data_IF_265467435047
#
_entry.id   IF_265467435047
#
_cell.length_a   1.000
_cell.length_b   1.000
_cell.length_c   1.000
_cell.angle_alpha   90.00
_cell.angle_beta   90.00
_cell.angle_gamma   90.00
#
_symmetry.space_group_name_H-M   'P 1'
#
loop_
_entity.id
_entity.type
_entity.pdbx_description
1 polymer ?
#
# COMPACT_ATOMS: atom_id res chain seq x y z
N UNK A 1 -12.06 19.04 -16.49
CA UNK A 1 -11.03 19.11 -16.28
C UNK A 1 -10.58 20.30 -16.48
N UNK A 2 -9.62 20.92 -14.85
CA UNK A 2 -9.28 22.38 -15.87
C UNK A 2 -7.82 22.18 -16.27
N UNK A 3 -8.06 23.47 -17.36
CA UNK A 3 -7.43 23.55 -18.56
C UNK A 3 -5.99 23.45 -18.07
N UNK A 4 -5.95 23.64 -16.53
CA UNK A 4 -4.23 23.21 -16.19
C UNK A 4 -3.75 22.19 -16.14
N UNK A 5 -4.85 20.84 -15.51
CA UNK A 5 -4.01 19.54 -15.74
C UNK A 5 -3.67 18.92 -17.06
N UNK A 6 -4.20 19.28 -18.41
CA UNK A 6 -4.06 18.70 -19.77
C UNK A 6 -2.56 19.73 -19.87
N UNK A 7 -2.39 20.86 -19.86
CA UNK A 7 -1.29 21.79 -19.85
C UNK A 7 -0.08 21.23 -19.19
N UNK A 8 0.02 21.04 -17.83
CA UNK A 8 0.89 20.15 -17.03
C UNK A 8 1.10 18.80 -17.47
N UNK A 9 0.16 17.87 -17.71
CA UNK A 9 0.65 16.58 -18.23
C UNK A 9 1.38 16.91 -19.96
N UNK A 10 0.75 17.98 -20.72
CA UNK A 10 1.69 18.29 -22.01
C UNK A 10 3.08 18.58 -21.69
N UNK A 11 3.15 19.77 -21.01
CA UNK A 11 4.33 20.24 -20.76
C UNK A 11 5.35 19.16 -19.88
N UNK A 12 4.94 18.10 -19.04
CA UNK A 12 5.78 17.05 -18.79
C UNK A 12 6.41 16.41 -19.53
N UNK A 13 5.58 16.02 -20.71
CA UNK A 13 5.75 15.44 -22.10
C UNK A 13 6.24 15.77 -23.07
N UNK A 14 6.46 17.28 -23.33
CA UNK A 14 7.43 17.93 -24.12
C UNK A 14 8.81 17.82 -23.57
N UNK A 15 8.79 18.44 -22.00
CA UNK A 15 10.15 18.45 -20.97
C UNK A 15 10.64 17.22 -20.62
N UNK A 16 9.96 16.05 -21.11
CA UNK A 16 10.19 14.40 -21.33
C UNK A 16 10.81 14.36 -19.84
N UNK A 17 9.76 15.12 -18.62
CA UNK A 17 10.07 14.64 -17.01
C UNK A 17 9.43 13.30 -16.59
N UNK A 18 10.51 13.27 -15.79
CA UNK A 18 10.79 11.63 -14.92
C UNK A 18 9.74 11.80 -14.36
N UNK A 19 9.29 12.68 -13.52
CA UNK A 19 8.62 12.69 -12.44
C UNK A 19 6.90 14.11 -12.53
N UNK A 20 5.76 13.43 -11.87
CA UNK A 20 4.68 14.53 -12.29
C UNK A 20 3.62 14.50 -10.77
N UNK A 21 4.24 15.43 -10.22
CA UNK A 21 3.23 15.52 -9.23
C UNK A 21 1.97 16.60 -9.21
N UNK A 22 0.79 15.83 -8.83
CA UNK A 22 -0.62 16.29 -9.25
C UNK A 22 -1.56 16.27 -7.84
N UNK A 23 -0.71 16.33 -6.65
CA UNK A 23 -1.25 16.17 -5.07
C UNK A 23 -2.03 17.30 -5.38
N UNK A 24 -2.84 17.76 -4.28
CA UNK A 24 -3.89 18.33 -3.87
C UNK A 24 -4.42 19.10 -4.98
N UNK A 25 -4.84 18.44 -6.37
CA UNK A 25 -5.62 19.11 -7.37
C UNK A 25 -6.42 19.44 -7.63
N UNK A 26 -7.54 18.55 -6.81
CA UNK A 26 -9.01 18.93 -6.50
C UNK A 26 -9.37 17.96 -7.61
N UNK A 27 -8.50 16.72 -8.30
CA UNK A 27 -9.17 15.90 -9.51
C UNK A 27 -10.01 14.75 -9.30
N UNK A 28 -11.55 14.89 -9.66
CA UNK A 28 -12.66 14.24 -8.58
C UNK A 28 -13.19 13.32 -9.36
N UNK A 29 -13.23 13.25 -10.46
CA UNK A 29 -13.83 12.37 -11.91
C UNK A 29 -12.79 12.21 -13.23
N UNK A 30 -12.55 10.84 -13.56
CA UNK A 30 -11.62 10.40 -14.21
C UNK A 30 -12.38 9.84 -15.56
N UNK A 31 -14.00 9.81 -15.48
CA UNK A 31 -14.56 9.06 -16.49
C UNK A 31 -15.93 9.36 -16.72
N UNK A 32 -16.39 10.63 -15.92
CA UNK A 32 -17.56 11.05 -17.10
C UNK A 32 -17.93 11.55 -18.15
N UNK A 33 -19.19 10.95 -18.87
CA UNK A 33 -19.21 11.65 -20.07
C UNK A 33 -18.01 10.93 -21.36
N UNK A 34 -18.78 10.07 -22.24
CA UNK A 34 -18.14 8.94 -23.19
C UNK A 34 -17.58 10.37 -24.14
N UNK A 35 -16.26 10.03 -23.49
CA UNK A 35 -14.99 11.06 -24.39
C UNK A 35 -14.10 11.56 -23.54
N UNK A 36 -14.24 11.61 -22.17
CA UNK A 36 -13.10 12.72 -21.32
C UNK A 36 -12.37 12.09 -19.97
N UNK A 37 -11.91 10.98 -20.59
CA UNK A 37 -11.19 10.82 -19.59
C UNK A 37 -9.92 11.18 -18.88
N UNK A 38 -9.18 10.75 -17.46
CA UNK A 38 -7.83 11.86 -17.51
C UNK A 38 -7.31 11.27 -19.04
N UNK A 39 -6.40 12.33 -19.81
CA UNK A 39 -6.50 12.23 -21.01
C UNK A 39 -5.24 10.45 -20.82
N UNK A 40 -5.93 9.32 -21.95
CA UNK A 40 -5.35 8.68 -22.42
C UNK A 40 -3.53 8.72 -22.39
N UNK A 41 -3.33 10.09 -22.63
CA UNK A 41 -2.10 10.75 -22.57
C UNK A 41 -1.12 10.89 -21.33
N UNK A 42 -1.76 10.41 -20.13
CA UNK A 42 -0.94 10.26 -19.37
C UNK A 42 0.16 8.97 -19.29
N UNK A 43 -0.40 7.84 -20.10
CA UNK A 43 0.33 6.52 -20.54
C UNK A 43 1.46 7.03 -21.58
N UNK A 44 1.56 8.12 -22.82
CA UNK A 44 2.22 8.82 -23.32
C UNK A 44 3.30 9.53 -22.65
N UNK A 45 3.34 9.47 -21.27
CA UNK A 45 4.71 9.73 -20.32
C UNK A 45 5.65 8.93 -20.10
N UNK A 46 6.17 8.22 -21.83
CA UNK A 46 6.69 7.53 -21.52
C UNK A 46 8.55 7.08 -20.87
N UNK A 47 8.81 8.27 -20.10
CA UNK A 47 9.79 8.36 -18.92
C UNK A 47 9.39 8.58 -17.95
N UNK A 48 7.96 8.55 -17.48
CA UNK A 48 7.62 8.66 -16.28
C UNK A 48 7.74 7.47 -15.49
N UNK A 49 8.95 7.96 -14.23
CA UNK A 49 9.36 7.05 -13.36
C UNK A 49 8.22 7.23 -11.91
N UNK A 50 7.89 8.39 -12.11
CA UNK A 50 7.17 8.93 -10.46
C UNK A 50 6.18 9.15 -10.66
N UNK A 51 5.04 9.03 -10.20
CA UNK A 51 3.28 9.98 -10.32
C UNK A 51 2.90 9.61 -9.32
N UNK A 52 2.26 10.98 -8.91
CA UNK A 52 1.77 11.29 -7.34
C UNK A 52 0.34 12.18 -7.76
N UNK A 53 -0.54 11.40 -7.05
CA UNK A 53 -2.22 11.74 -7.37
C UNK A 53 -2.49 12.13 -5.90
N UNK A 54 -1.24 11.88 -4.82
CA UNK A 54 -2.27 12.09 -3.70
C UNK A 54 -3.22 13.56 -2.83
N UNK A 55 -4.15 13.20 -2.04
CA UNK A 55 -5.33 14.01 -1.99
C UNK A 55 -5.69 14.61 -3.20
N UNK A 56 -6.43 13.76 -3.39
CA UNK A 56 -7.27 14.15 -4.68
C UNK A 56 -9.06 13.25 -4.64
N UNK A 57 -9.48 13.47 -5.70
CA UNK A 57 -11.13 12.55 -4.94
C UNK A 57 -11.01 11.42 -6.58
N UNK A 58 -10.23 10.88 -7.30
CA UNK A 58 -10.06 9.84 -8.25
C UNK A 58 -10.80 8.65 -7.48
N UNK A 59 -11.87 8.12 -8.52
CA UNK A 59 -13.29 7.41 -8.62
C UNK A 59 -12.28 5.84 -9.11
N UNK A 60 -11.52 6.22 -10.30
CA UNK A 60 -11.26 5.39 -10.71
C UNK A 60 -10.07 5.62 -11.37
N UNK A 61 -9.59 4.45 -12.31
CA UNK A 61 -8.38 4.52 -12.78
C UNK A 61 -8.40 4.44 -14.45
N UNK A 62 -7.71 4.43 -15.50
CA UNK A 62 -7.90 4.28 -16.59
C UNK A 62 -6.93 2.79 -16.87
N UNK A 63 -7.47 1.92 -17.95
CA UNK A 63 -6.65 1.00 -18.49
C UNK A 63 -5.42 1.05 -18.67
N UNK A 64 -5.55 2.21 -19.48
CA UNK A 64 -3.81 2.76 -19.93
C UNK A 64 -2.63 3.08 -18.90
N UNK A 65 -2.72 3.00 -17.80
CA UNK A 65 -1.86 3.75 -16.58
C UNK A 65 -0.86 1.85 -16.80
N UNK A 66 -1.39 0.79 -17.13
CA UNK A 66 -0.87 0.00 -17.17
C UNK A 66 0.62 -0.07 -18.31
N UNK A 67 0.30 0.88 -19.32
CA UNK A 67 0.93 0.62 -20.25
C UNK A 67 2.37 1.84 -19.75
N UNK A 68 2.57 2.33 -18.69
CA UNK A 68 3.34 3.36 -17.97
C UNK A 68 5.23 2.10 -17.55
N UNK A 69 5.86 2.32 -18.87
CA UNK A 69 7.08 0.94 -18.78
C UNK A 69 8.10 1.02 -17.92
N UNK A 70 8.20 2.42 -17.35
CA UNK A 70 9.19 3.29 -16.16
C UNK A 70 8.59 3.67 -15.30
N UNK A 71 7.58 3.28 -14.49
CA UNK A 71 6.74 3.88 -13.30
C UNK A 71 7.45 2.92 -12.20
N UNK A 72 7.87 3.56 -11.38
CA UNK A 72 8.34 2.76 -10.36
C UNK A 72 8.04 3.32 -8.91
N UNK A 73 7.06 5.06 -8.96
CA UNK A 73 6.33 4.90 -7.81
C UNK A 73 5.15 5.45 -8.16
N UNK A 74 3.89 5.33 -7.52
CA UNK A 74 3.14 5.73 -7.78
C UNK A 74 2.31 6.03 -6.77
N UNK A 75 1.84 7.25 -6.61
CA UNK A 75 1.21 7.43 -4.98
C UNK A 75 -0.17 7.84 -5.45
N UNK A 76 -1.36 7.55 -4.89
CA UNK A 76 -3.07 7.58 -5.10
C UNK A 76 -3.40 7.24 -3.65
N UNK A 77 -2.38 7.73 -2.70
CA UNK A 77 -3.54 8.16 -1.25
C UNK A 77 -4.03 9.38 -1.64
N UNK A 78 -5.43 9.25 -0.36
CA UNK A 78 -5.95 10.10 0.01
C UNK A 78 -6.92 10.25 -1.55
N UNK A 79 -7.43 9.04 -1.87
CA UNK A 79 -8.58 9.59 -3.17
C UNK A 79 -9.71 8.76 -2.53
N UNK A 80 -10.78 8.41 -3.25
CA UNK A 80 -12.45 7.43 -3.60
C UNK A 80 -12.25 6.24 -4.56
N UNK A 81 -11.10 5.27 -4.90
CA UNK A 81 -10.42 4.37 -5.61
C UNK A 81 -11.56 3.63 -4.96
N UNK A 82 -12.44 2.85 -5.84
CA UNK A 82 -13.23 1.47 -5.58
C UNK A 82 -13.29 0.37 -5.69
N UNK A 83 -11.90 0.90 -7.23
CA UNK A 83 -11.44 -0.88 -7.89
C UNK A 83 -10.68 0.14 -8.72
N UNK A 84 -9.27 -0.96 -8.83
CA UNK A 84 -8.44 -1.11 -9.74
C UNK A 84 -8.15 -1.67 -11.05
N UNK A 85 -7.94 -0.65 -12.65
CA UNK A 85 -8.01 -1.58 -13.30
C UNK A 85 -7.85 -2.85 -14.05
N UNK A 86 -8.35 -3.34 -15.15
CA UNK A 86 -8.11 -4.58 -15.55
C UNK A 86 -6.46 -4.60 -16.03
N UNK A 87 -5.51 -5.15 -15.99
CA UNK A 87 -4.18 -5.03 -16.27
C UNK A 87 -3.31 -4.17 -15.14
N UNK A 88 -3.79 -3.63 -14.78
CA UNK A 88 -2.97 -3.11 -13.33
C UNK A 88 -1.68 -4.07 -12.73
N UNK A 89 -1.85 -5.21 -12.61
CA UNK A 89 -0.67 -5.42 -12.20
C UNK A 89 0.37 -6.03 -13.18
N UNK A 90 0.38 -5.41 -14.46
CA UNK A 90 1.15 -5.74 -15.43
C UNK A 90 2.34 -4.22 -15.66
N UNK A 91 2.29 -3.81 -14.57
CA UNK A 91 3.39 -2.31 -14.38
C UNK A 91 4.97 -3.42 -13.93
N UNK A 92 5.57 -2.99 -15.48
CA UNK A 92 7.01 -3.90 -14.96
C UNK A 92 7.92 -3.36 -14.32
N UNK A 93 8.02 -2.39 -13.74
CA UNK A 93 9.29 -1.60 -13.16
C UNK A 93 8.40 -0.78 -11.85
N UNK A 94 7.23 -1.31 -11.10
CA UNK A 94 6.82 -0.57 -10.15
C UNK A 94 7.43 -0.70 -8.64
N UNK A 95 7.88 -0.37 -7.96
CA UNK A 95 9.02 -0.47 -6.50
C UNK A 95 7.71 -0.35 -5.41
N UNK A 96 6.97 1.21 -5.81
CA UNK A 96 6.37 1.66 -4.58
C UNK A 96 4.85 1.78 -5.33
N UNK A 97 4.02 1.21 -4.03
CA UNK A 97 2.25 1.76 -4.39
C UNK A 97 1.90 2.42 -3.40
N UNK A 98 1.18 3.34 -3.55
CA UNK A 98 0.39 3.62 -1.94
C UNK A 98 -0.58 3.57 -2.54
N UNK A 99 -1.69 3.90 -1.46
CA UNK A 99 -3.22 3.34 -1.93
C UNK A 99 -4.14 3.58 -0.90
N UNK A 100 -3.30 4.18 -0.06
CA UNK A 100 -4.06 4.46 1.53
C UNK A 100 -4.64 5.34 1.68
N UNK A 101 -5.86 5.36 2.30
CA UNK A 101 -7.04 5.95 2.59
C UNK A 101 -7.96 5.89 1.07
N UNK A 102 -8.60 4.73 0.69
CA UNK A 102 -9.29 5.13 -0.55
C UNK A 102 -10.27 4.13 0.09
N UNK A 103 -11.19 3.44 -0.94
CA UNK A 103 -12.23 2.41 -1.19
C UNK A 103 -12.39 1.40 -1.07
N UNK A 104 -10.99 0.83 -1.50
CA UNK A 104 -10.53 -0.78 -1.83
C UNK A 104 -11.00 -1.53 -0.81
N UNK A 105 -11.62 -3.01 -1.32
CA UNK A 105 -11.51 -4.12 -0.48
C UNK A 105 -10.69 -4.95 -1.42
N UNK A 106 -10.97 -6.52 -1.02
CA UNK A 106 -10.76 -7.90 -1.23
C UNK A 106 -10.88 -7.76 -3.52
N UNK A 107 -12.27 -7.37 -3.38
CA UNK A 107 -12.86 -7.34 -4.84
C UNK A 107 -12.33 -6.33 -5.94
N UNK A 108 -11.84 -5.65 -4.99
CA UNK A 108 -11.33 -4.10 -5.77
C UNK A 108 -9.88 -4.52 -6.26
N UNK A 109 -9.21 -5.44 -6.36
CA UNK A 109 -7.55 -5.86 -6.67
C UNK A 109 -8.22 -6.83 -8.39
N UNK A 110 -7.48 -6.86 -9.11
CA UNK A 110 -7.56 -7.17 -10.60
C UNK A 110 -7.22 -8.25 -10.19
N UNK A 111 -7.45 -9.51 -11.13
CA UNK A 111 -7.07 -11.09 -10.74
C UNK A 111 -5.23 -11.11 -10.75
N UNK A 112 -4.55 -10.20 -11.73
CA UNK A 112 -3.21 -10.11 -12.21
C UNK A 112 -2.33 -9.28 -10.70
N UNK A 113 -3.16 -8.41 -9.97
CA UNK A 113 -2.42 -7.49 -8.84
C UNK A 113 -1.30 -8.18 -8.51
N UNK A 114 -0.89 -8.93 -8.26
CA UNK A 114 -0.14 -10.16 -7.35
C UNK A 114 1.31 -10.09 -8.10
N UNK A 115 1.09 -9.75 -9.64
CA UNK A 115 2.15 -9.96 -10.93
C UNK A 115 3.19 -8.76 -10.64
N UNK A 116 2.76 -7.76 -10.05
CA UNK A 116 3.84 -6.66 -9.42
C UNK A 116 5.37 -7.08 -8.63
N UNK A 117 6.10 -8.29 -9.45
CA UNK A 117 6.99 -8.54 -8.34
C UNK A 117 7.91 -7.57 -8.19
N UNK A 118 7.90 -6.89 -8.56
CA UNK A 118 8.96 -5.91 -8.36
C UNK A 118 9.04 -5.03 -6.86
N UNK A 119 7.61 -4.80 -6.57
CA UNK A 119 6.95 -4.22 -5.64
C UNK A 119 8.12 -4.33 -4.11
N UNK A 120 8.30 -3.30 -3.66
CA UNK A 120 9.55 -3.41 -2.67
C UNK A 120 8.42 -2.46 -1.34
N UNK A 121 7.00 -1.56 -1.27
CA UNK A 121 6.52 -1.19 -0.69
C UNK A 121 5.21 -1.26 -0.97
N UNK A 122 4.27 -1.51 -0.25
CA UNK A 122 2.26 -1.34 -0.77
C UNK A 122 1.83 -0.87 0.70
N UNK A 123 1.31 -0.01 0.63
CA UNK A 123 0.27 0.72 1.36
C UNK A 123 -1.35 0.37 0.93
N UNK A 124 -1.30 0.61 2.20
CA UNK A 124 -3.42 -0.64 1.91
C UNK A 124 -3.78 0.28 2.89
N UNK A 125 -3.23 1.13 3.56
CA UNK A 125 -3.69 1.30 5.22
C UNK A 125 -5.28 2.28 4.92
N UNK A 126 -6.34 2.42 5.99
CA UNK A 126 -7.51 3.06 5.79
C UNK A 126 -8.40 2.62 5.03
N UNK A 127 -8.42 1.55 4.54
CA UNK A 127 -9.68 0.85 3.71
C UNK A 127 -10.34 0.04 4.05
N UNK A 128 -11.32 -1.10 3.16
CA UNK A 128 -12.46 -1.81 3.93
C UNK A 128 -11.97 -3.28 3.32
N UNK A 129 -10.84 -3.79 3.75
CA UNK A 129 -9.76 -5.18 2.99
C UNK A 129 -10.60 -6.00 4.76
N UNK A 130 -11.57 -7.19 4.50
CA UNK A 130 -12.00 -8.10 5.35
C UNK A 130 -10.78 -9.27 5.20
N UNK A 131 -9.86 -9.14 3.82
CA UNK A 131 -9.35 -10.49 4.06
C UNK A 131 -8.32 -10.42 2.59
N UNK A 132 -6.96 -10.26 3.19
CA UNK A 132 -5.87 -10.53 1.89
C UNK A 132 -5.84 -11.70 1.21
N UNK A 133 -6.05 -11.40 0.39
CA UNK A 133 -5.68 -12.98 -1.02
C UNK A 133 -4.35 -13.35 -0.59
N UNK A 134 -4.15 -14.77 -0.28
CA UNK A 134 -3.07 -15.88 -0.49
C UNK A 134 -1.80 -15.22 -1.59
N UNK A 135 -2.25 -14.68 -2.41
CA UNK A 135 -1.68 -14.47 -3.85
C UNK A 135 -0.66 -13.21 -3.51
N UNK A 136 -1.08 -12.57 -2.14
CA UNK A 136 -0.03 -11.74 -1.71
C UNK A 136 1.56 -12.56 -1.46
N UNK A 137 1.65 -13.43 -1.06
CA UNK A 137 3.01 -14.31 -1.26
C UNK A 137 4.07 -14.41 -2.40
N UNK A 138 3.10 -13.83 -3.71
CA UNK A 138 4.08 -14.17 -4.81
C UNK A 138 5.03 -12.25 -4.52
N UNK A 139 4.57 -11.50 -3.93
CA UNK A 139 5.60 -10.12 -3.50
C UNK A 139 6.78 -10.65 -3.07
N UNK A 140 7.47 -11.36 -3.29
CA UNK A 140 8.38 -11.54 -2.60
C UNK A 140 9.77 -11.25 -2.48
N UNK A 141 9.71 -9.91 -3.00
CA UNK A 141 10.77 -8.52 -2.85
C UNK A 141 10.14 -7.57 -1.85
N UNK A 142 8.91 -7.79 -1.45
CA UNK A 142 8.34 -6.66 -0.65
C UNK A 142 8.98 -6.64 1.07
N UNK A 143 9.17 -5.43 0.69
CA UNK A 143 10.19 -4.73 2.28
C UNK A 143 8.88 -4.37 3.32
N UNK A 144 7.94 -3.68 2.60
CA UNK A 144 7.04 -3.17 3.69
C UNK A 144 5.60 -3.13 2.86
N UNK A 145 5.08 -3.59 3.86
CA UNK A 145 3.21 -3.99 4.11
C UNK A 145 2.71 -3.25 4.87
N UNK A 146 1.65 -1.84 4.51
CA UNK A 146 0.84 -1.44 5.65
C UNK A 146 -0.49 -1.98 5.10
N UNK A 147 -1.65 -2.37 6.26
CA UNK A 147 -2.50 -2.91 5.98
C UNK A 147 -3.52 -2.33 7.34
N UNK A 148 -2.91 -0.93 7.78
CA UNK A 148 -3.52 -0.04 9.10
C UNK A 148 -4.85 -0.23 8.76
N UNK A 149 -5.61 -0.01 9.75
CA UNK A 149 -6.52 0.51 9.97
C UNK A 149 -7.85 0.07 8.57
N UNK A 150 -7.80 -1.07 8.62
CA UNK A 150 -8.56 -2.15 7.49
C UNK A 150 -9.55 -3.17 8.49
N UNK A 151 -10.72 -3.77 7.91
CA UNK A 151 -11.59 -4.70 8.51
C UNK A 151 -11.27 -6.88 8.53
N UNK A 152 -9.37 -6.48 8.84
CA UNK A 152 -8.78 -7.95 8.19
C UNK A 152 -9.30 -8.76 9.50
N UNK A 153 -9.83 -9.66 9.11
CA UNK A 153 -10.30 -10.76 10.42
C UNK A 153 -9.06 -11.88 10.33
N UNK A 154 -8.21 -12.02 9.64
CA UNK A 154 -7.20 -12.95 9.34
C UNK A 154 -6.00 -12.67 8.13
N UNK A 155 -5.04 -13.13 8.52
CA UNK A 155 -4.00 -12.76 7.88
C UNK A 155 -3.64 -14.39 6.93
N UNK A 156 -2.98 -14.29 5.38
CA UNK A 156 -3.18 -15.34 4.79
C UNK A 156 -1.63 -16.27 5.48
N UNK A 157 -1.66 -17.58 5.25
CA UNK A 157 -0.40 -18.04 6.07
C UNK A 157 0.98 -18.13 4.84
N UNK A 158 0.70 -17.42 3.59
CA UNK A 158 1.13 -16.72 2.49
C UNK A 158 2.08 -15.67 2.72
N UNK A 159 1.76 -14.77 3.93
CA UNK A 159 2.55 -13.83 4.79
C UNK A 159 3.83 -14.19 4.85
N UNK A 160 4.11 -15.64 5.43
CA UNK A 160 5.52 -15.96 5.36
C UNK A 160 6.15 -16.22 4.70
N UNK A 161 5.66 -16.11 3.30
CA UNK A 161 6.88 -16.42 2.24
C UNK A 161 7.10 -14.71 1.44
N UNK A 162 7.08 -13.95 2.18
CA UNK A 162 7.52 -12.84 2.00
C UNK A 162 8.76 -12.26 2.93
N UNK A 163 10.25 -13.13 2.23
CA UNK A 163 11.06 -13.34 3.30
C UNK A 163 11.99 -11.85 2.85
N UNK A 164 11.89 -10.80 2.35
CA UNK A 164 12.34 -9.88 2.13
C UNK A 164 11.66 -8.88 3.49
N UNK A 165 10.63 -9.05 3.70
CA UNK A 165 9.82 -7.93 4.58
C UNK A 165 10.42 -7.65 6.17
N UNK A 166 10.75 -6.24 6.08
CA UNK A 166 11.40 -5.49 7.49
C UNK A 166 10.04 -4.69 8.18
N UNK A 167 9.09 -4.16 7.65
CA UNK A 167 8.00 -3.41 7.70
C UNK A 167 6.47 -4.17 8.02
N UNK A 168 5.60 -4.60 9.23
CA UNK A 168 4.42 -4.91 8.78
C UNK A 168 3.81 -4.53 10.05
N UNK A 169 2.67 -3.24 9.37
CA UNK A 169 1.69 -3.00 9.69
C UNK A 169 -0.06 -3.08 9.65
N UNK A 170 -0.15 -3.81 11.03
CA UNK A 170 -1.55 -4.19 11.02
C UNK A 170 -2.67 -4.13 12.22
N UNK A 171 -2.33 -2.79 12.73
CA UNK A 171 -2.84 -2.35 13.41
C UNK A 171 -4.33 -2.12 13.04
N UNK A 172 -5.12 -1.83 14.63
CA UNK A 172 -6.31 -1.25 13.87
C UNK A 172 -7.61 -2.27 13.32
N UNK A 173 -6.95 -3.76 12.62
CA UNK A 173 -7.80 -4.59 12.39
C UNK A 173 -8.57 -5.45 13.11
N UNK A 174 -9.25 -6.60 12.94
CA UNK A 174 -10.15 -7.25 13.35
C UNK A 174 -9.84 -8.98 13.85
N UNK A 175 -8.32 -8.94 14.06
CA UNK A 175 -7.26 -9.89 14.00
C UNK A 175 -7.42 -10.61 15.43
N UNK A 176 -7.70 -12.08 15.52
CA UNK A 176 -7.66 -12.31 17.01
C UNK A 176 -6.48 -13.56 17.10
N UNK A 177 -5.93 -13.80 16.28
CA UNK A 177 -4.60 -14.67 16.35
C UNK A 177 -3.90 -14.41 14.81
N UNK A 178 -2.44 -14.72 14.87
CA UNK A 178 -1.81 -14.65 13.53
C UNK A 178 -1.39 -16.22 13.23
N UNK A 179 -0.93 -16.29 11.74
CA UNK A 179 -1.06 -17.62 11.05
C UNK A 179 0.72 -17.84 12.23
N UNK A 180 0.96 -19.08 12.45
CA UNK A 180 2.13 -19.65 12.03
C UNK A 180 3.53 -18.99 11.59
N UNK A 181 2.83 -19.08 9.98
CA UNK A 181 3.78 -19.12 9.42
C UNK A 181 4.16 -17.19 9.09
N UNK A 182 4.24 -16.63 9.57
CA UNK A 182 4.20 -15.05 10.22
C UNK A 182 5.99 -14.79 10.80
N UNK A 183 5.84 -16.53 11.95
CA UNK A 183 6.98 -16.80 12.61
C UNK A 183 8.48 -17.34 11.63
N UNK A 184 8.34 -17.08 10.33
CA UNK A 184 9.34 -17.91 9.46
C UNK A 184 10.23 -16.33 9.36
N UNK A 185 9.32 -15.27 9.46
CA UNK A 185 10.04 -13.84 8.92
C UNK A 185 10.65 -13.34 10.10
N UNK A 186 11.61 -12.63 10.02
CA UNK A 186 12.59 -12.16 11.00
C UNK A 186 12.39 -10.37 10.99
N UNK A 187 11.18 -10.10 11.97
CA UNK A 187 10.41 -8.44 12.56
C UNK A 187 10.71 -8.44 13.54
N UNK A 188 12.03 -8.98 14.53
CA UNK A 188 12.29 -8.60 15.45
C UNK A 188 13.47 -8.17 15.60
N UNK A 189 14.26 -7.79 14.91
CA UNK A 189 15.49 -7.03 14.65
C UNK A 189 15.46 -5.62 15.02
N UNK A 190 16.64 -4.85 15.50
CA UNK A 190 16.28 -3.29 15.22
C UNK A 190 16.58 -2.70 14.22
N UNK A 191 16.15 -3.22 12.96
CA UNK A 191 15.74 -2.45 11.31
C UNK A 191 14.24 -3.04 11.26
N UNK A 192 13.64 -3.81 11.67
CA UNK A 192 12.46 -3.86 11.81
C UNK A 192 11.75 -3.57 12.18
N UNK A 193 10.23 -3.13 11.99
CA UNK A 193 8.86 -2.77 12.37
C UNK A 193 8.08 -3.48 12.52
N UNK A 194 7.01 -4.31 13.48
CA UNK A 194 6.25 -4.93 13.57
C UNK A 194 5.12 -4.00 14.03
N UNK A 195 3.73 -3.88 13.86
CA UNK A 195 2.96 -3.07 14.58
C UNK A 195 1.96 -4.06 14.74
N UNK A 196 0.97 -3.83 15.63
CA UNK A 196 -0.01 -4.83 15.52
C UNK A 196 -1.43 -4.76 16.76
N UNK A 197 -1.19 -3.57 17.01
CA UNK A 197 -1.70 -2.70 18.42
C UNK A 197 -3.56 -2.60 17.62
N UNK A 198 -4.27 -2.61 18.82
CA UNK A 198 -5.62 -2.32 18.43
C UNK A 198 -6.54 -2.90 17.89
N UNK A 199 -6.28 -4.36 17.99
CA UNK A 199 -6.90 -5.71 17.43
C UNK A 199 -7.26 -6.90 18.76
N UNK A 200 -8.33 -7.20 18.44
CA UNK A 200 -8.90 -8.07 19.32
C UNK A 200 -8.60 -9.23 19.45
N UNK A 201 -6.96 -9.37 19.64
CA UNK A 201 -6.68 -10.49 20.54
C UNK A 201 -7.03 -11.29 21.26
N UNK A 202 -7.18 -12.80 21.15
CA UNK A 202 -7.33 -13.77 22.12
C UNK A 202 -6.34 -13.69 23.15
N UNK A 203 -6.57 -14.06 24.30
CA UNK A 203 -6.15 -13.94 25.63
C UNK A 203 -4.34 -14.19 25.28
N UNK A 204 -4.54 -15.83 24.75
CA UNK A 204 -2.87 -16.35 25.04
C UNK A 204 -2.05 -15.76 24.19
N UNK A 205 -2.38 -14.72 22.59
CA UNK A 205 -1.66 -14.20 22.04
C UNK A 205 -1.32 -12.94 22.82
N UNK A 206 -2.49 -12.46 23.17
CA UNK A 206 -2.46 -11.12 23.99
C UNK A 206 -1.40 -10.86 24.58
N UNK A 207 -1.66 -11.61 25.88
CA UNK A 207 -1.04 -11.41 26.69
C UNK A 207 0.75 -11.84 26.05
N UNK A 208 1.43 -12.24 25.02
CA UNK A 208 2.53 -12.01 24.34
C UNK A 208 2.97 -10.60 23.94
N UNK A 209 1.88 -10.25 23.74
CA UNK A 209 1.92 -8.95 23.36
C UNK A 209 2.62 -7.87 24.43
N UNK A 210 1.95 -8.20 25.90
CA UNK A 210 2.52 -7.20 26.53
C UNK A 210 3.85 -7.44 27.18
N UNK A 211 4.31 -8.41 26.81
CA UNK A 211 5.74 -8.94 26.97
C UNK A 211 6.58 -8.31 25.47
N UNK A 212 6.09 -8.16 24.34
CA UNK A 212 6.72 -7.24 23.11
C UNK A 212 7.16 -8.15 22.63
N UNK A 213 6.86 -7.92 21.08
CA UNK A 213 6.79 -8.12 19.94
C UNK A 213 8.18 -9.85 19.58
N UNK A 214 9.29 -9.45 20.42
CA UNK A 214 9.91 -10.61 20.29
C UNK A 214 9.29 -12.08 21.05
N UNK A 215 8.45 -11.44 21.86
CA UNK A 215 7.81 -13.21 23.04
C UNK A 215 6.81 -13.45 21.80
N UNK A 216 6.12 -12.32 21.16
CA UNK A 216 4.79 -12.84 20.16
C UNK A 216 5.77 -13.77 19.23
N UNK A 217 6.68 -13.47 18.46
CA UNK A 217 6.90 -14.33 17.48
C UNK A 217 7.36 -15.80 18.21
N UNK A 218 8.43 -15.34 19.18
CA UNK A 218 8.93 -16.77 19.96
C UNK A 218 7.36 -17.66 19.63
N UNK A 219 6.85 -17.48 20.37
CA UNK A 219 4.78 -18.33 20.79
C UNK A 219 4.37 -18.57 19.62
N UNK A 220 4.49 -17.53 18.30
CA UNK A 220 3.96 -18.26 17.08
C UNK A 220 4.60 -19.08 16.81
N UNK A 221 6.26 -19.41 17.01
CA UNK A 221 6.96 -20.70 16.47
C UNK A 221 6.85 -22.03 17.28
N UNK A 222 6.08 -21.70 18.58
CA UNK A 222 6.17 -23.14 19.15
C UNK A 222 5.04 -23.99 18.74
N UNK A 223 5.37 -25.08 19.13
CA UNK A 223 4.24 -25.88 18.68
C UNK A 223 2.73 -25.98 19.68
N UNK A 224 3.04 -25.36 20.12
CA UNK A 224 2.06 -25.31 21.11
C UNK A 224 0.76 -24.45 20.61
N UNK A 225 1.16 -22.68 20.13
CA UNK A 225 0.76 -22.18 19.25
C UNK A 225 -0.02 -22.70 18.53
N UNK A 226 0.75 -23.41 17.49
CA UNK A 226 0.86 -24.45 16.14
C UNK A 226 -0.35 -24.55 16.56
N UNK A 227 -0.80 -25.87 17.34
CA UNK A 227 -1.93 -26.33 18.04
C UNK A 227 -2.97 -25.92 18.15
N UNK A 228 -2.45 -24.60 19.11
CA UNK A 228 -3.92 -24.09 19.70
C UNK A 228 -4.82 -22.91 18.28
N UNK A 229 -3.63 -23.04 17.50
CA UNK A 229 -4.10 -22.26 16.27
C UNK A 229 -4.49 -22.70 15.23
N UNK A 230 -4.43 -24.24 15.31
CA UNK A 230 -5.07 -25.00 14.21
C UNK A 230 -6.34 -25.30 14.80
N UNK A 231 -6.58 -25.43 16.01
CA UNK A 231 -7.95 -25.70 17.03
C UNK A 231 -8.89 -24.37 16.79
N UNK A 232 -8.59 -23.42 16.83
CA UNK A 232 -9.15 -21.96 16.64
C UNK A 232 -9.47 -21.60 15.53
N UNK A 233 -8.54 -22.32 14.02
CA UNK A 233 -9.36 -22.18 12.40
C UNK A 233 -10.50 -23.46 12.55
N UNK A 234 -10.23 -24.22 13.11
CA UNK A 234 -11.12 -25.29 12.75
C UNK A 234 -12.47 -25.31 13.78
N UNK A 235 -12.15 -24.46 14.73
CA UNK A 235 -14.01 -23.80 15.68
C UNK A 235 -14.90 -22.52 14.92
N UNK A 236 -13.67 -22.11 13.57
CA UNK A 236 -14.61 -20.89 13.16
C UNK A 236 -15.17 -20.25 13.88
N UNK A 237 -14.46 -19.78 14.84
CA UNK A 237 -15.16 -18.46 15.63
C UNK A 237 -15.85 -17.35 14.71
N UNK A 238 -16.62 -17.07 15.19
CA UNK A 238 -17.49 -15.49 14.71
C UNK A 238 -16.16 -14.41 14.23
N UNK A 239 -16.15 -14.18 13.18
CA UNK A 239 -15.26 -12.71 12.99
C UNK A 239 -15.79 -11.48 14.02
N UNK A 240 -14.89 -10.90 15.00
CA UNK A 240 -15.20 -9.72 15.51
C UNK A 240 -16.06 -8.60 15.10
N UNK A 241 -16.95 -8.12 15.22
CA UNK A 241 -17.76 -7.57 14.72
C UNK A 241 -17.42 -6.17 14.10
N UNK A 242 -17.40 -5.91 12.99
CA UNK A 242 -17.05 -4.75 12.41
C UNK A 242 -16.83 -3.49 13.18
N UNK A 243 -16.34 -2.70 13.12
CA UNK A 243 -15.84 -1.29 14.08
C UNK A 243 -16.99 -0.11 13.33
N UNK A 244 -18.03 0.13 13.57
CA UNK A 244 -18.62 0.93 12.68
C UNK A 244 -17.99 2.26 13.60
N UNK A 245 -16.93 2.84 12.55
CA UNK A 245 -16.43 3.70 12.79
C UNK A 245 -17.60 4.79 11.85
N UNK A 246 -17.79 6.00 11.91
CA UNK A 246 -18.15 7.07 11.32
C UNK A 246 -17.55 7.12 10.01
N UNK A 247 -16.63 6.26 9.20
CA UNK A 247 -15.85 6.74 8.24
C UNK A 247 -17.10 6.87 6.84
N UNK A 248 -18.17 6.68 6.52
CA UNK A 248 -18.87 7.44 5.83
C UNK A 248 -19.20 9.17 6.57
N UNK A 249 -18.01 9.29 6.29
CA UNK A 249 -17.63 10.78 6.20
C UNK A 249 -18.19 11.52 4.93
N UNK A 250 -19.34 11.71 4.81
CA UNK A 250 -20.08 12.45 3.73
C UNK A 250 -18.97 12.32 2.40
N UNK A 251 -19.52 12.40 1.18
CA UNK A 251 -19.31 12.30 0.08
C UNK A 251 -18.87 13.66 -0.59
N UNK A 252 -19.24 14.60 0.35
CA UNK A 252 -18.94 16.04 -0.10
C UNK A 252 -18.34 17.16 0.92
N UNK A 253 -17.78 16.73 1.77
CA UNK A 253 -16.51 17.76 2.69
C UNK A 253 -15.38 17.70 2.23
N UNK A 254 -14.71 19.26 1.63
CA UNK A 254 -13.42 18.42 1.98
C UNK A 254 -12.31 18.37 3.13
N UNK A 255 -11.20 17.46 3.45
CA UNK A 255 -11.07 17.07 4.67
C UNK A 255 -10.50 18.41 5.67
N UNK A 256 -10.86 18.45 6.40
CA UNK A 256 -10.52 19.52 7.41
C UNK A 256 -8.86 19.14 7.78
N UNK A 257 -8.18 20.15 7.66
CA UNK A 257 -6.61 20.37 8.38
C UNK A 257 -6.56 19.45 9.79
N UNK A 258 -7.51 20.13 10.69
CA UNK A 258 -7.09 19.45 11.68
C UNK A 258 -7.55 17.93 12.17
N UNK A 259 -8.18 17.01 11.43
CA UNK A 259 -7.75 15.54 10.81
C UNK A 259 -6.53 15.37 10.50
N UNK A 260 -5.64 15.94 10.00
CA UNK A 260 -4.41 15.89 9.63
C UNK A 260 -3.59 16.35 10.23
N UNK A 261 -3.71 16.67 11.42
CA UNK A 261 -2.54 17.56 12.29
C UNK A 261 -1.82 16.15 13.31
N UNK A 262 -2.19 15.13 13.17
CA UNK A 262 -1.99 13.84 13.63
C UNK A 262 -1.02 12.94 12.64
N UNK A 263 -0.43 13.35 11.79
CA UNK A 263 -0.28 12.80 10.65
C UNK A 263 1.07 14.24 9.90
N UNK A 264 1.94 14.27 10.72
CA UNK A 264 3.08 14.41 9.59
C UNK A 264 3.42 13.29 9.04
N UNK A 265 2.98 13.13 7.34
CA UNK A 265 3.90 14.06 6.50
C UNK A 265 5.39 12.81 6.56
N UNK A 266 5.36 11.86 7.47
CA UNK A 266 7.09 11.47 7.61
C UNK A 266 7.29 10.32 6.81
N UNK A 267 6.51 10.04 6.52
CA UNK A 267 6.79 8.34 5.38
C UNK A 267 6.87 8.09 3.95
N UNK A 268 6.16 9.30 2.88
CA UNK A 268 6.31 9.25 1.40
C UNK A 268 7.34 10.39 1.63
N UNK A 269 7.26 11.53 2.11
CA UNK A 269 8.16 12.39 1.32
C UNK A 269 9.70 12.71 1.68
N UNK A 270 9.85 12.46 3.47
CA UNK A 270 10.64 12.61 4.27
C UNK A 270 11.60 11.29 3.64
N UNK A 271 10.97 10.04 3.82
CA UNK A 271 11.73 8.93 3.63
C UNK A 271 11.57 9.23 1.64
N UNK A 272 11.47 9.37 0.78
CA UNK A 272 11.64 10.15 -1.15
C UNK A 272 13.07 11.16 -0.56
N UNK A 273 13.03 11.83 0.15
CA UNK A 273 14.11 13.09 -0.09
C UNK A 273 15.20 11.88 0.60
N UNK A 274 15.12 10.62 1.79
CA UNK A 274 16.58 9.90 1.79
C UNK A 274 16.96 8.76 0.75
N UNK A 275 15.86 8.29 0.30
CA UNK A 275 15.58 7.04 -0.63
C UNK A 275 16.53 7.91 -1.90
N UNK A 276 15.31 9.18 -2.51
CA UNK A 276 16.45 10.03 -3.84
C UNK A 276 18.12 9.86 -3.59
N UNK A 277 18.09 10.44 -1.90
CA UNK A 277 20.19 10.46 -1.67
C UNK A 277 20.78 9.54 -1.39
N UNK A 278 20.16 7.92 -1.59
CA UNK A 278 20.78 6.64 -1.38
C UNK A 278 20.83 6.62 -2.76
N UNK A 279 20.11 6.39 -4.01
CA UNK A 279 20.10 6.16 -5.07
C UNK A 279 21.30 7.47 -6.31
N UNK A 280 21.22 8.52 -5.74
CA UNK A 280 22.20 9.52 -5.71
C UNK A 280 23.57 9.15 -5.44
N UNK A 281 23.94 8.36 -4.56
CA UNK A 281 25.19 8.01 -3.72
C UNK A 281 26.08 6.67 -4.08
N UNK A 282 24.80 6.38 -5.66
CA UNK A 282 25.80 4.95 -6.00
C UNK A 282 25.99 5.09 -7.26
N UNK A 283 25.85 6.51 -8.07
CA UNK A 283 26.25 6.51 -9.77
C UNK A 283 27.74 6.85 -9.42
N UNK A 284 28.92 6.22 -10.13
CA UNK A 284 29.62 5.90 -10.64
C UNK A 284 30.46 7.31 -11.22
N UNK A 285 31.01 8.35 -10.35
CA UNK A 285 31.82 9.18 -11.34
C UNK A 285 32.24 9.27 -12.26
N UNK A 286 31.48 9.68 -13.49
CA UNK A 286 32.34 9.42 -14.81
C UNK A 286 33.46 9.83 -14.73
N UNK A 287 34.81 9.81 -14.43
CA UNK A 287 35.98 10.90 -14.43
C UNK A 287 35.81 10.86 -15.77
N UNK A 288 36.13 12.29 -16.55
CA UNK A 288 36.28 12.88 -17.46
C UNK A 288 37.27 13.46 -17.14
N UNK A 289 38.63 12.43 -17.68
CA UNK A 289 39.74 13.06 -18.02
C UNK A 289 40.05 13.22 -19.57
N UNK A 290 40.40 13.73 -20.04
CA UNK A 290 41.17 14.59 -20.87
C UNK A 290 41.15 15.85 -21.38
N UNK A 291 42.08 16.59 -22.31
CA UNK A 291 43.11 15.95 -22.46
C UNK A 291 44.75 15.87 -21.93
#
# INVERSE_FOLDING_TARGET
MSKSLKKLVEESREKNQPEVDMSDRGISNMLDVNGLSVPPNIAELKNLEVLNFFNNQIEELPTQISSLQKLKHLNLGMNRLNTLPRGFGSLPALEVLDLTYNNLNENSLPGNFFYLTTLRALYLSDNDFEILPPDIGKLTKLQILSLRDNDLISLPKEIGELSQLKELHIQGNRLTVLPPELGNLDLTGQKQVFKAENNPWVTPIADQFQLGVSHVFEYIRSETYKYLYGRHMQANPEPPKKIMTNRKRSAGSPWQPEQIRGWHGLDFWSLFSLLLLFSLALSPQINTANP
#
